data_IF_169080524219
#
_entry.id   IF_169080524219
#
_cell.length_a   1.000
_cell.length_b   1.000
_cell.length_c   1.000
_cell.angle_alpha   90.00
_cell.angle_beta   90.00
_cell.angle_gamma   90.00
#
_symmetry.space_group_name_H-M   'P 1'
#
loop_
_entity.id
_entity.type
_entity.pdbx_description
1 polymer ?
#
# COMPACT_ATOMS: atom_id res chain seq x y z
N UNK A 1 0.64 19.30 34.88
CA UNK A 1 -0.18 20.65 33.79
C UNK A 1 -0.77 21.00 34.06
N UNK A 2 -0.81 22.11 34.82
CA UNK A 2 -2.02 23.11 34.89
C UNK A 2 -3.49 23.30 33.72
N UNK A 3 -2.82 23.48 32.72
CA UNK A 3 -3.96 23.93 31.65
C UNK A 3 -4.92 22.33 31.30
N UNK A 4 -3.99 21.32 31.03
CA UNK A 4 -4.28 19.81 30.92
C UNK A 4 -5.49 19.41 31.89
N UNK A 5 -5.26 19.74 33.34
CA UNK A 5 -6.14 19.16 34.32
C UNK A 5 -7.01 19.96 34.47
N UNK A 6 -7.34 21.43 33.65
CA UNK A 6 -8.50 22.63 33.41
C UNK A 6 -9.38 21.78 32.15
N UNK A 7 -8.90 21.30 31.48
CA UNK A 7 -9.44 20.55 30.42
C UNK A 7 -9.88 19.57 30.84
N UNK A 8 -9.19 18.25 31.28
CA UNK A 8 -9.90 17.30 32.51
C UNK A 8 -11.23 17.29 32.93
N UNK A 9 -11.30 18.62 33.86
CA UNK A 9 -12.18 19.36 34.70
C UNK A 9 -13.32 19.43 34.33
N UNK A 10 -13.43 20.10 32.93
CA UNK A 10 -14.24 20.37 31.82
C UNK A 10 -15.11 21.98 32.32
N UNK A 11 -13.54 22.88 32.78
CA UNK A 11 -13.71 24.33 32.96
C UNK A 11 -13.23 25.26 31.79
N UNK A 12 -12.07 24.12 30.84
CA UNK A 12 -12.18 24.90 29.24
C UNK A 12 -12.61 23.47 28.44
N UNK A 13 -13.50 23.97 27.41
CA UNK A 13 -13.62 22.99 26.26
C UNK A 13 -12.94 22.45 25.35
N UNK A 14 -11.86 23.61 24.96
CA UNK A 14 -10.73 23.26 23.75
C UNK A 14 -9.33 23.97 24.48
N UNK A 15 -8.56 23.60 23.81
CA UNK A 15 -7.44 24.38 23.64
C UNK A 15 -6.22 23.90 22.52
N UNK A 16 -6.07 24.81 21.66
CA UNK A 16 -5.81 24.81 20.34
C UNK A 16 -4.53 25.88 19.77
N UNK A 17 -3.53 25.67 19.17
CA UNK A 17 -3.05 26.65 18.19
C UNK A 17 -3.69 27.27 17.03
N UNK A 18 -3.69 28.52 16.72
CA UNK A 18 -4.32 29.12 15.53
C UNK A 18 -3.57 28.61 14.25
N UNK A 19 -3.77 28.23 13.05
CA UNK A 19 -3.37 28.72 12.13
C UNK A 19 -3.08 29.93 11.30
N UNK A 20 -2.06 29.87 10.63
CA UNK A 20 -1.47 31.34 9.85
C UNK A 20 -3.09 32.06 8.95
N UNK A 21 -4.00 31.48 8.64
CA UNK A 21 -4.92 31.31 7.47
C UNK A 21 -5.65 30.83 6.86
N UNK A 22 -6.23 30.75 6.07
CA UNK A 22 -7.21 29.86 4.52
C UNK A 22 -6.00 29.51 3.86
N UNK A 23 -6.38 28.21 3.65
CA UNK A 23 -5.80 27.69 2.57
C UNK A 23 -6.19 28.04 1.24
N UNK A 24 -7.57 28.72 1.33
CA UNK A 24 -7.77 29.35 -0.35
C UNK A 24 -7.41 30.37 -0.49
N UNK A 25 -6.88 30.49 -1.42
CA UNK A 25 -5.68 31.24 -2.54
C UNK A 25 -6.81 32.47 -2.78
N UNK A 26 -6.79 33.32 -1.96
CA UNK A 26 -7.49 35.05 -1.88
C UNK A 26 -6.14 35.73 -1.64
N UNK A 27 -5.37 36.75 -2.89
CA UNK A 27 -4.31 37.56 -2.61
C UNK A 27 -3.74 37.81 -4.07
N UNK A 28 -2.17 38.58 -3.99
CA UNK A 28 -1.75 38.62 -5.24
C UNK A 28 -0.15 37.17 -4.59
N UNK A 29 0.39 37.06 -5.64
CA UNK A 29 1.54 36.40 -5.01
C UNK A 29 2.36 36.55 -3.99
N UNK A 30 2.46 37.71 -3.46
CA UNK A 30 3.51 38.12 -2.56
C UNK A 30 3.14 37.75 -1.17
N UNK A 31 2.13 37.28 -0.79
CA UNK A 31 1.31 37.64 0.76
C UNK A 31 0.57 35.97 0.62
N UNK A 32 1.68 34.90 0.35
CA UNK A 32 0.78 33.57 0.54
C UNK A 32 1.75 33.29 1.76
N UNK A 33 0.98 32.59 2.80
CA UNK A 33 1.12 31.84 4.01
C UNK A 33 1.71 30.95 3.80
N UNK A 34 2.37 30.32 4.60
CA UNK A 34 2.91 28.83 5.03
C UNK A 34 1.97 27.73 4.32
N UNK A 35 0.66 27.61 5.25
CA UNK A 35 -0.01 27.00 5.11
C UNK A 35 -0.88 26.67 3.38
N UNK A 36 -1.16 28.08 2.80
CA UNK A 36 -1.47 27.77 1.41
C UNK A 36 -0.36 27.47 0.32
N UNK A 37 1.25 27.55 0.87
CA UNK A 37 2.27 26.88 0.40
C UNK A 37 2.44 25.43 0.34
N UNK A 38 2.25 24.82 1.27
CA UNK A 38 2.11 23.73 1.69
C UNK A 38 0.93 22.99 0.89
N UNK A 39 -0.14 23.72 0.86
CA UNK A 39 -1.15 23.11 0.26
C UNK A 39 -0.96 22.85 -1.88
N UNK A 40 -0.84 24.02 -2.28
CA UNK A 40 -0.02 23.91 -3.70
C UNK A 40 1.17 23.08 -3.94
N UNK A 41 2.08 22.86 -3.10
CA UNK A 41 3.65 22.01 -3.27
C UNK A 41 3.27 20.87 -2.74
N UNK A 42 2.40 20.35 -1.91
CA UNK A 42 2.68 19.38 -1.22
C UNK A 42 1.01 18.69 -1.07
N UNK A 43 -0.03 18.66 -0.13
CA UNK A 43 -1.25 18.33 0.16
C UNK A 43 -2.09 18.62 -0.87
N UNK A 44 -1.85 18.26 -2.07
CA UNK A 44 -2.69 18.09 -3.60
C UNK A 44 -2.57 17.10 -4.37
N UNK A 45 -3.81 16.31 -4.96
CA UNK A 45 -3.39 15.44 -5.46
C UNK A 45 -2.79 15.81 -6.85
N UNK A 46 -2.69 16.71 -7.51
CA UNK A 46 -2.06 17.13 -8.80
C UNK A 46 -0.59 17.33 -8.48
N UNK A 47 0.34 17.06 -7.29
CA UNK A 47 1.29 17.13 -7.00
C UNK A 47 2.30 15.97 -5.92
N UNK A 48 1.25 14.77 -6.16
CA UNK A 48 1.45 13.49 -5.60
C UNK A 48 2.61 12.89 -6.15
N UNK A 49 3.20 13.71 -7.52
CA UNK A 49 4.37 12.59 -7.89
C UNK A 49 6.12 13.73 -7.79
N UNK A 50 5.84 14.70 -7.05
CA UNK A 50 6.80 15.77 -6.37
C UNK A 50 7.24 15.06 -5.42
N UNK A 51 8.82 15.70 -5.00
CA UNK A 51 9.20 15.34 -4.29
C UNK A 51 8.52 16.00 -2.77
N UNK A 52 8.65 15.70 -1.47
CA UNK A 52 7.95 16.20 -0.27
C UNK A 52 8.92 17.00 -0.01
N UNK A 53 8.24 18.40 0.69
CA UNK A 53 8.77 19.69 1.11
C UNK A 53 9.00 19.20 2.67
N UNK A 54 9.77 18.23 3.05
CA UNK A 54 9.97 17.99 4.66
C UNK A 54 10.19 19.16 5.17
N UNK A 55 11.42 20.21 4.84
CA UNK A 55 11.53 21.67 5.67
C UNK A 55 10.54 22.17 5.76
N UNK A 56 9.35 22.68 4.95
CA UNK A 56 8.36 23.15 5.04
C UNK A 56 7.74 22.46 6.14
N UNK A 57 6.86 21.17 5.98
CA UNK A 57 6.11 20.62 6.33
C UNK A 57 6.91 20.72 8.37
N UNK A 58 8.36 20.49 8.36
CA UNK A 58 8.86 20.55 9.68
C UNK A 58 8.44 22.18 10.35
N UNK A 59 8.48 22.76 9.58
CA UNK A 59 8.66 24.38 9.87
C UNK A 59 7.25 24.83 10.41
N UNK A 60 6.33 24.21 9.94
CA UNK A 60 4.47 24.95 10.01
C UNK A 60 4.34 23.62 11.02
N UNK A 61 4.35 22.08 11.11
CA UNK A 61 4.28 21.27 11.89
C UNK A 61 4.30 20.57 13.21
N UNK A 62 6.30 21.40 13.04
CA UNK A 62 7.46 20.66 13.87
C UNK A 62 7.96 19.48 13.57
N UNK A 63 8.76 18.90 14.57
CA UNK A 63 9.71 18.34 14.55
C UNK A 63 9.10 16.82 13.81
N UNK A 64 8.36 16.27 14.82
CA UNK A 64 7.13 15.35 15.08
C UNK A 64 6.74 14.68 13.69
N UNK A 65 5.82 15.85 13.71
CA UNK A 65 5.04 15.74 12.18
C UNK A 65 6.20 15.52 11.07
N UNK A 66 6.85 16.14 10.65
CA UNK A 66 7.91 16.43 9.86
C UNK A 66 8.76 14.96 9.61
N UNK A 67 8.89 14.47 11.25
CA UNK A 67 9.63 12.96 10.83
C UNK A 67 8.72 11.99 10.54
N UNK A 68 7.69 12.23 10.82
CA UNK A 68 6.48 10.89 10.19
C UNK A 68 6.68 11.17 8.87
N UNK A 69 7.14 12.35 8.17
CA UNK A 69 6.61 12.05 6.62
C UNK A 69 7.61 11.95 6.00
N UNK A 70 8.79 12.58 6.55
CA UNK A 70 10.22 11.82 6.15
C UNK A 70 10.12 10.14 6.19
N UNK A 71 9.88 9.57 7.23
CA UNK A 71 9.64 8.42 7.32
C UNK A 71 8.82 7.50 6.25
N UNK A 72 7.88 8.11 6.20
CA UNK A 72 6.83 7.84 5.25
C UNK A 72 7.37 7.70 3.81
N UNK A 73 7.80 9.04 3.48
CA UNK A 73 8.69 8.90 1.91
C UNK A 73 9.59 8.43 1.91
N UNK A 74 10.59 7.82 3.09
CA UNK A 74 11.56 6.66 2.56
C UNK A 74 11.00 5.48 2.91
N UNK A 75 9.79 5.20 3.11
CA UNK A 75 9.45 3.86 3.11
C UNK A 75 8.31 3.80 1.74
N UNK A 76 7.35 4.68 1.28
CA UNK A 76 7.52 4.27 -0.14
C UNK A 76 8.11 4.25 -0.99
N UNK A 77 9.73 4.99 -1.07
CA UNK A 77 10.47 4.84 -1.88
C UNK A 77 11.37 3.30 -2.15
N UNK A 78 11.28 2.72 -0.52
CA UNK A 78 11.85 1.38 -0.22
C UNK A 78 10.54 0.54 -1.01
N UNK A 79 9.81 0.73 -1.22
CA UNK A 79 8.79 0.03 -1.88
C UNK A 79 8.74 -0.29 -3.31
N UNK A 80 9.13 0.36 -3.56
CA UNK A 80 9.28 0.46 -5.30
C UNK A 80 9.96 -0.50 -5.96
N UNK A 81 11.31 -0.81 -5.76
CA UNK A 81 12.18 -2.41 -5.69
C UNK A 81 11.38 -3.82 -5.71
N UNK A 82 10.60 -3.73 -4.51
CA UNK A 82 9.83 -4.72 -4.00
C UNK A 82 8.49 -5.11 -4.98
N UNK A 83 7.88 -3.93 -5.20
CA UNK A 83 6.71 -3.93 -6.38
C UNK A 83 6.92 -4.13 -7.95
N UNK A 84 8.38 -3.68 -8.15
CA UNK A 84 9.00 -4.02 -9.65
C UNK A 84 9.10 -5.43 -9.40
N UNK A 85 9.73 -6.20 -8.77
CA UNK A 85 10.05 -7.59 -9.07
C UNK A 85 8.99 -8.19 -8.32
N UNK A 86 8.29 -7.89 -7.58
CA UNK A 86 6.95 -8.44 -7.35
C UNK A 86 5.91 -8.89 -8.74
N UNK A 87 5.81 -7.83 -9.60
CA UNK A 87 5.25 -7.17 -10.79
C UNK A 87 5.76 -8.32 -11.71
N UNK A 88 7.14 -7.90 -12.12
CA UNK A 88 7.62 -9.06 -12.83
C UNK A 88 7.60 -10.53 -12.98
N UNK A 89 7.64 -11.49 -11.84
CA UNK A 89 7.29 -12.31 -10.68
C UNK A 89 5.96 -12.91 -11.19
N UNK A 90 4.74 -11.91 -11.09
CA UNK A 90 3.17 -12.32 -11.15
C UNK A 90 3.36 -12.20 -12.13
N UNK A 91 3.91 -10.90 -13.50
CA UNK A 91 3.87 -11.73 -14.95
C UNK A 91 4.69 -12.96 -15.52
N UNK A 92 5.57 -13.31 -14.87
CA UNK A 92 6.09 -14.69 -14.81
C UNK A 92 4.86 -15.49 -14.70
N UNK A 93 4.59 -15.79 -13.68
CA UNK A 93 3.15 -16.89 -13.30
C UNK A 93 2.45 -16.82 -14.31
N UNK A 94 2.04 -15.73 -14.93
CA UNK A 94 1.17 -15.76 -15.86
C UNK A 94 1.49 -15.92 -17.27
N UNK A 95 2.62 -16.04 -17.65
CA UNK A 95 3.40 -16.88 -19.16
C UNK A 95 3.70 -18.28 -18.68
N UNK A 96 3.73 -18.57 -17.57
CA UNK A 96 4.11 -19.89 -17.64
C UNK A 96 2.77 -20.94 -17.27
N UNK A 97 1.72 -20.27 -16.34
CA UNK A 97 0.24 -21.02 -16.32
C UNK A 97 0.05 -21.56 -17.42
N UNK A 98 -0.18 -20.97 -18.45
CA UNK A 98 -0.32 -21.74 -19.66
C UNK A 98 0.08 -22.77 -20.19
N UNK A 99 0.84 -23.65 -20.02
CA UNK A 99 2.03 -24.93 -20.02
C UNK A 99 0.98 -25.91 -19.29
N UNK A 100 0.61 -25.77 -18.45
CA UNK A 100 -0.11 -27.06 -17.47
C UNK A 100 -0.74 -27.99 -17.83
N UNK A 101 -0.30 -29.34 -17.78
CA UNK A 101 -1.24 -30.20 -19.07
C UNK A 101 -2.26 -30.49 -17.94
N UNK A 102 -2.39 -30.33 -16.51
CA UNK A 102 -3.42 -30.51 -15.60
C UNK A 102 -4.97 -30.27 -16.21
N UNK A 103 -4.95 -29.44 -17.12
CA UNK A 103 -6.11 -28.86 -17.45
C UNK A 103 -6.76 -29.15 -19.16
N UNK A 104 -5.96 -30.21 -19.16
CA UNK A 104 -6.49 -30.97 -20.52
C UNK A 104 -7.51 -31.63 -20.42
N UNK A 105 -8.76 -31.57 -20.71
CA UNK A 105 -9.83 -32.24 -20.81
C UNK A 105 -10.07 -33.89 -21.70
N UNK A 106 -9.01 -34.04 -22.20
CA UNK A 106 -8.04 -35.39 -22.77
C UNK A 106 -7.99 -36.43 -22.03
N UNK A 107 -7.30 -35.94 -20.68
CA UNK A 107 -6.89 -37.19 -19.70
C UNK A 107 -7.32 -36.74 -18.54
N UNK A 108 -8.49 -38.27 -18.91
CA UNK A 108 -9.49 -38.99 -18.31
C UNK A 108 -8.92 -38.90 -16.32
N UNK A 109 -8.23 -38.27 -15.93
CA UNK A 109 -7.53 -38.56 -14.31
C UNK A 109 -9.12 -38.39 -13.04
N UNK A 110 -9.36 -39.54 -13.02
CA UNK A 110 -10.76 -39.25 -11.76
C UNK A 110 -10.01 -39.51 -10.40
N UNK A 111 -10.32 -38.10 -9.33
CA UNK A 111 -9.56 -38.36 -8.33
C UNK A 111 -10.64 -38.81 -6.95
N UNK A 112 -9.79 -39.33 -5.62
CA UNK A 112 -11.06 -39.89 -5.01
C UNK A 112 -11.59 -38.96 -4.35
N UNK A 113 -12.88 -39.08 -3.99
CA UNK A 113 -13.72 -38.29 -2.62
C UNK A 113 -12.71 -37.83 -1.71
N UNK A 114 -13.37 -36.49 -1.47
CA UNK A 114 -12.29 -36.59 -0.41
C UNK A 114 -13.04 -36.88 1.13
N UNK A 115 -14.14 -37.23 1.44
CA UNK A 115 -15.05 -37.75 2.53
C UNK A 115 -15.39 -39.18 2.50
N UNK A 116 -14.95 -39.51 3.99
CA UNK A 116 -15.41 -40.76 3.96
C UNK A 116 -17.19 -41.85 4.12
N UNK A 117 -18.07 -40.92 4.03
CA UNK A 117 -19.11 -41.11 3.81
C UNK A 117 -19.91 -41.60 2.35
N UNK A 118 -20.54 -40.14 1.78
CA UNK A 118 -21.13 -40.11 0.60
C UNK A 118 -20.59 -38.96 -0.06
N UNK A 119 -19.70 -39.20 -1.02
CA UNK A 119 -18.92 -38.02 -2.02
C UNK A 119 -18.66 -38.55 -3.06
N UNK A 120 -19.31 -37.85 -4.21
CA UNK A 120 -18.90 -38.55 -5.81
C UNK A 120 -17.32 -38.19 -6.01
N UNK A 121 -17.00 -39.62 -6.98
CA UNK A 121 -15.71 -39.33 -7.64
C UNK A 121 -15.38 -37.84 -8.44
N UNK A 122 -13.99 -36.80 -8.53
CA UNK A 122 -14.50 -35.61 -9.00
C UNK A 122 -13.14 -35.60 -10.23
N UNK A 123 -13.25 -35.28 -11.57
CA UNK A 123 -12.24 -34.90 -12.49
C UNK A 123 -11.34 -34.09 -11.91
N UNK A 124 -10.14 -34.16 -12.40
CA UNK A 124 -8.92 -32.97 -12.09
C UNK A 124 -8.95 -32.16 -13.23
N UNK A 125 -9.35 -32.10 -14.16
CA UNK A 125 -9.69 -30.54 -15.11
C UNK A 125 -11.21 -30.42 -14.12
N UNK A 126 -12.07 -30.57 -13.55
CA UNK A 126 -13.27 -29.37 -12.63
C UNK A 126 -12.26 -28.42 -12.18
N UNK A 127 -11.29 -28.66 -11.27
CA UNK A 127 -10.16 -27.86 -10.41
C UNK A 127 -9.27 -26.95 -11.26
N UNK A 128 -9.15 -26.92 -12.54
CA UNK A 128 -8.54 -26.35 -13.36
C UNK A 128 -7.95 -24.81 -13.28
N UNK A 129 -9.26 -24.25 -13.00
CA UNK A 129 -9.12 -22.41 -12.69
C UNK A 129 -8.54 -22.29 -10.72
N UNK A 130 -8.55 -23.26 -10.71
CA UNK A 130 -8.07 -23.28 -9.01
C UNK A 130 -6.65 -23.57 -8.76
N UNK A 131 -6.15 -24.50 -9.67
CA UNK A 131 -5.10 -24.93 -10.11
C UNK A 131 -4.09 -24.29 -10.68
N UNK A 132 -4.51 -23.15 -11.88
CA UNK A 132 -4.07 -21.70 -12.50
C UNK A 132 -4.09 -21.33 -11.30
N UNK A 133 -5.01 -20.54 -10.38
CA UNK A 133 -4.55 -19.91 -9.50
C UNK A 133 -3.66 -19.64 -8.76
N UNK A 134 -3.57 -20.95 -7.97
CA UNK A 134 -2.71 -21.72 -7.28
C UNK A 134 -0.96 -21.87 -7.60
N UNK A 135 -1.01 -21.74 -9.14
CA UNK A 135 0.46 -21.79 -9.14
C UNK A 135 0.89 -20.09 -9.91
N UNK A 136 -0.09 -19.60 -10.08
CA UNK A 136 0.19 -18.13 -10.60
C UNK A 136 0.94 -17.82 -8.98
N UNK A 137 0.52 -17.60 -8.01
CA UNK A 137 1.07 -17.50 -6.73
C UNK A 137 1.95 -18.55 -6.11
N UNK A 138 1.94 -19.82 -6.28
CA UNK A 138 3.00 -20.70 -5.77
C UNK A 138 4.04 -21.10 -7.19
N UNK A 139 4.91 -20.66 -7.53
CA UNK A 139 5.93 -21.07 -8.63
C UNK A 139 7.66 -20.77 -7.62
N UNK A 140 8.18 -21.17 -8.40
CA UNK A 140 9.97 -21.08 -8.48
C UNK A 140 10.05 -19.48 -7.99
N UNK A 141 9.55 -18.65 -9.04
CA UNK A 141 9.96 -17.26 -8.53
C UNK A 141 9.62 -16.66 -7.71
N UNK A 142 8.22 -17.10 -7.43
CA UNK A 142 7.68 -16.36 -5.90
C UNK A 142 8.69 -16.58 -4.62
N UNK A 143 9.26 -18.20 -4.28
CA UNK A 143 10.00 -18.69 -3.79
C UNK A 143 11.36 -17.59 -3.24
N UNK A 144 11.68 -17.56 -4.69
CA UNK A 144 13.21 -16.04 -5.07
C UNK A 144 12.49 -14.86 -4.39
N UNK A 145 10.88 -14.48 -4.83
CA UNK A 145 10.59 -13.09 -4.08
C UNK A 145 10.41 -12.99 -2.67
N UNK A 146 10.31 -14.06 -2.07
CA UNK A 146 9.82 -14.07 -0.91
C UNK A 146 11.06 -14.34 0.24
N UNK A 147 11.75 -14.74 -0.75
CA UNK A 147 13.59 -14.27 -0.21
C UNK A 147 14.11 -12.72 0.39
N UNK A 148 13.70 -12.67 -1.04
CA UNK A 148 14.53 -11.20 -1.13
C UNK A 148 12.96 -9.88 0.06
N UNK A 149 11.81 -10.54 0.03
CA UNK A 149 11.40 -9.55 0.94
C UNK A 149 11.33 -9.89 2.09
N UNK A 150 11.88 -11.25 2.40
CA UNK A 150 12.74 -11.05 3.91
C UNK A 150 14.11 -10.47 4.17
N UNK A 151 14.78 -10.07 3.28
CA UNK A 151 15.75 -9.29 3.65
C UNK A 151 15.30 -7.97 3.51
N UNK A 152 14.34 -7.43 2.68
CA UNK A 152 13.90 -6.04 2.53
C UNK A 152 13.52 -5.46 3.77
#
# INVERSE_FOLDING_TARGET
SGISSLLATGVYNSAFPPHDGSFTRKGGRDQRNDRQLLYEEWANYGVMFKYQPLDLIRKYFGEAIGLYFAWMGVYTRMLVPPSLLGLIVFLYGILTVHSNEMCDDSLNFTMCPLCDTVCDYWKLSSVCSLTRASYLFDNGATTLFAIFMSLW
#
